data_IF_978446213516
#
_entry.id   IF_978446213516
#
_cell.length_a   1.000
_cell.length_b   1.000
_cell.length_c   1.000
_cell.angle_alpha   90.00
_cell.angle_beta   90.00
_cell.angle_gamma   90.00
#
_symmetry.space_group_name_H-M   'P 1'
#
loop_
_entity.id
_entity.type
_entity.pdbx_description
1 polymer ?
#
# COMPACT_ATOMS: atom_id res chain seq x y z
N UNK A 1 -2.95 -12.27 15.68
CA UNK A 1 -2.30 -12.40 14.67
C UNK A 1 -2.93 -13.31 13.31
N UNK A 2 -3.41 -12.72 11.95
CA UNK A 2 -4.20 -13.40 11.23
C UNK A 2 -3.26 -13.41 10.30
N UNK A 3 -2.52 -14.37 9.30
CA UNK A 3 -1.49 -15.17 8.69
C UNK A 3 -2.50 -15.64 7.49
N UNK A 4 -2.33 -14.69 6.60
CA UNK A 4 -3.10 -15.47 4.77
C UNK A 4 -1.93 -16.00 4.21
N UNK A 5 -2.18 -17.03 3.49
CA UNK A 5 -1.37 -17.18 2.18
C UNK A 5 -2.17 -17.49 1.60
N UNK A 6 -1.41 -16.84 -0.03
CA UNK A 6 -2.22 -17.11 -1.37
C UNK A 6 -1.24 -17.94 -2.07
N UNK A 7 -1.53 -18.84 -2.65
CA UNK A 7 -1.00 -20.20 -3.61
C UNK A 7 -1.50 -20.13 -4.60
N UNK A 8 -0.74 -20.11 -5.30
CA UNK A 8 -0.97 -20.70 -6.66
C UNK A 8 -0.76 -21.62 -7.73
N UNK A 9 -1.36 -22.62 -8.03
CA UNK A 9 -0.83 -24.25 -8.44
C UNK A 9 -0.82 -24.20 -10.11
N UNK A 10 0.24 -23.62 -10.70
CA UNK A 10 0.21 -23.82 -12.24
C UNK A 10 0.43 -25.28 -12.93
N UNK A 11 0.67 -26.17 -11.91
CA UNK A 11 1.15 -27.45 -12.11
C UNK A 11 -0.65 -28.47 -12.54
N UNK A 12 -0.83 -29.68 -13.12
CA UNK A 12 -1.77 -30.40 -12.93
C UNK A 12 -1.32 -30.75 -12.08
N UNK A 13 -0.70 -31.19 -11.17
CA UNK A 13 0.10 -32.29 -10.08
C UNK A 13 -0.60 -31.25 -8.56
N UNK A 14 -1.06 -31.85 -7.88
CA UNK A 14 -1.07 -31.66 -6.36
C UNK A 14 -0.04 -31.29 -5.51
N UNK A 15 0.00 -30.05 -5.08
CA UNK A 15 1.32 -29.16 -4.69
C UNK A 15 1.30 -29.04 -3.18
N UNK A 16 1.61 -29.41 -1.71
CA UNK A 16 1.35 -29.37 -0.91
C UNK A 16 2.33 -28.28 -0.22
N UNK A 17 2.23 -27.43 0.49
CA UNK A 17 3.49 -26.99 1.12
C UNK A 17 3.29 -26.48 2.43
N UNK A 18 3.98 -25.96 3.46
CA UNK A 18 3.65 -25.65 4.73
C UNK A 18 3.98 -24.14 4.99
N UNK A 19 3.39 -23.34 5.84
CA UNK A 19 3.60 -21.98 6.07
C UNK A 19 4.64 -21.99 7.40
N UNK A 20 5.39 -21.19 8.12
CA UNK A 20 6.01 -21.32 9.57
C UNK A 20 6.13 -19.72 9.84
N UNK A 21 5.67 -19.21 10.46
CA UNK A 21 5.89 -17.81 11.15
C UNK A 21 6.31 -17.85 12.54
N UNK A 22 7.65 -17.36 12.40
CA UNK A 22 8.44 -17.40 13.63
C UNK A 22 8.26 -15.60 14.06
N UNK A 23 7.88 -15.37 15.27
CA UNK A 23 7.96 -14.19 16.15
C UNK A 23 8.87 -14.19 17.03
N UNK A 24 10.17 -13.14 16.53
CA UNK A 24 11.28 -12.72 17.84
C UNK A 24 10.35 -11.53 18.56
N UNK A 25 10.14 -12.01 19.97
CA UNK A 25 9.92 -10.90 20.97
C UNK A 25 11.18 -9.85 21.35
N UNK A 26 10.70 -8.63 21.54
CA UNK A 26 11.50 -8.02 22.12
C UNK A 26 11.86 -8.61 23.55
N UNK A 27 13.24 -8.97 24.12
CA UNK A 27 13.73 -9.34 25.69
C UNK A 27 13.70 -8.07 26.51
N UNK A 28 13.37 -7.22 26.03
CA UNK A 28 13.40 -5.59 26.72
C UNK A 28 12.27 -4.95 26.09
N UNK A 29 11.39 -5.31 26.39
CA UNK A 29 10.07 -5.01 26.14
C UNK A 29 9.89 -3.29 26.68
N UNK A 30 10.35 -2.90 27.76
CA UNK A 30 10.69 -1.59 28.90
C UNK A 30 11.30 -0.74 27.81
N UNK A 31 12.70 -0.66 27.19
CA UNK A 31 13.03 0.16 26.13
C UNK A 31 12.41 0.68 24.59
N UNK A 32 10.38 0.44 24.61
CA UNK A 32 10.13 0.50 23.92
C UNK A 32 9.82 1.64 23.56
N UNK A 33 10.60 2.47 22.60
CA UNK A 33 9.93 4.60 22.93
C UNK A 33 8.75 4.16 22.18
N UNK A 34 8.67 4.10 21.16
CA UNK A 34 7.46 3.99 20.14
C UNK A 34 6.32 2.71 19.68
N UNK A 35 5.87 2.53 19.45
CA UNK A 35 4.81 1.14 18.70
C UNK A 35 4.56 1.89 17.37
N UNK A 36 4.77 1.12 16.54
CA UNK A 36 4.83 1.33 15.44
C UNK A 36 3.72 0.53 14.34
N UNK A 37 2.82 0.93 13.24
CA UNK A 37 1.97 0.06 12.87
C UNK A 37 2.14 0.19 11.56
N UNK A 38 1.62 -0.49 10.14
CA UNK A 38 1.40 -0.78 9.05
C UNK A 38 0.04 -0.22 8.58
N UNK A 39 0.16 0.81 8.42
CA UNK A 39 -1.11 1.40 7.50
C UNK A 39 -1.09 1.07 6.10
N UNK A 40 -2.65 0.51 5.97
CA UNK A 40 -2.20 0.82 4.13
C UNK A 40 -3.79 1.53 3.43
N UNK A 41 -3.67 2.23 2.59
CA UNK A 41 -4.02 3.28 1.69
C UNK A 41 -4.42 2.64 0.40
N UNK A 42 -5.62 2.66 0.53
CA UNK A 42 -6.59 1.58 -0.97
C UNK A 42 -7.41 2.29 -1.83
N UNK A 43 -7.12 2.73 -2.84
CA UNK A 43 -8.02 3.40 -4.00
C UNK A 43 -8.69 2.13 -4.74
N UNK A 44 -9.78 1.90 -4.45
CA UNK A 44 -11.02 1.03 -5.24
C UNK A 44 -11.54 1.73 -5.99
N UNK A 45 -11.26 3.08 -6.23
CA UNK A 45 -12.16 3.61 -7.33
C UNK A 45 -11.64 3.93 -8.66
N UNK A 46 -11.33 2.33 -9.12
CA UNK A 46 -10.87 2.64 -10.69
C UNK A 46 -11.73 1.26 -11.40
N UNK A 47 -11.53 1.58 -12.76
CA UNK A 47 -11.93 0.75 -13.98
C UNK A 47 -10.88 0.79 -15.39
N UNK A 48 -10.42 -0.07 -15.81
CA UNK A 48 -9.51 -0.56 -16.73
C UNK A 48 -10.57 -1.06 -17.86
N UNK A 49 -10.68 0.07 -18.85
CA UNK A 49 -11.32 -0.51 -20.02
C UNK A 49 -10.56 -1.63 -20.99
N UNK A 50 -11.17 -2.68 -21.43
CA UNK A 50 -10.40 -3.23 -22.40
C UNK A 50 -9.44 -2.74 -23.67
N UNK A 51 -7.78 -3.26 -23.85
CA UNK A 51 -6.88 -2.80 -24.69
C UNK A 51 -6.43 -1.21 -24.55
N UNK A 52 -6.65 -0.85 -23.24
CA UNK A 52 -6.29 0.26 -22.96
C UNK A 52 -5.10 0.82 -21.98
N UNK A 53 -4.53 1.82 -21.75
CA UNK A 53 -3.84 2.57 -20.61
C UNK A 53 -4.82 3.27 -19.77
N UNK A 54 -4.86 3.17 -18.67
CA UNK A 54 -5.27 3.68 -17.45
C UNK A 54 -4.78 4.20 -16.45
N UNK A 55 -5.10 5.58 -15.60
CA UNK A 55 -4.67 5.91 -14.59
C UNK A 55 -5.98 6.24 -13.40
N UNK A 56 -5.34 5.86 -12.03
CA UNK A 56 -6.13 6.27 -11.35
C UNK A 56 -5.36 7.03 -9.66
N UNK A 57 -5.74 7.76 -9.39
CA UNK A 57 -5.18 8.97 -8.35
C UNK A 57 -6.44 8.71 -7.09
N UNK A 58 -5.21 8.87 -6.02
CA UNK A 58 -6.40 8.69 -4.73
C UNK A 58 -4.92 9.51 -3.61
N UNK A 59 -5.64 10.17 -2.64
CA UNK A 59 -5.08 10.84 -1.54
C UNK A 59 -5.76 10.31 -0.13
N UNK A 60 -4.96 10.71 1.18
CA UNK A 60 -5.42 10.36 2.02
C UNK A 60 -4.32 11.26 3.12
N UNK A 61 -5.27 11.84 4.31
CA UNK A 61 -4.39 12.53 5.18
C UNK A 61 -4.37 11.49 6.06
N UNK A 62 -3.33 12.10 7.42
CA UNK A 62 -3.30 11.56 8.75
C UNK A 62 -4.08 12.19 9.92
N UNK A 63 -4.61 11.91 10.55
CA UNK A 63 -5.71 12.50 11.46
C UNK A 63 -4.53 12.99 13.16
N UNK A 64 -2.96 12.70 13.08
CA UNK A 64 -2.25 13.53 14.05
C UNK A 64 -1.03 13.20 13.51
N UNK A 65 0.05 14.08 13.97
CA UNK A 65 1.10 14.21 13.52
C UNK A 65 1.74 12.05 13.43
N UNK A 66 2.89 11.73 12.43
CA UNK A 66 3.11 10.24 12.33
C UNK A 66 4.75 10.74 11.66
N UNK A 67 5.80 9.95 12.10
CA UNK A 67 6.71 9.57 11.29
C UNK A 67 6.74 8.18 10.39
N UNK A 68 6.74 8.38 9.04
CA UNK A 68 6.77 7.59 8.02
C UNK A 68 8.48 7.04 7.79
N UNK A 69 8.58 6.04 8.10
CA UNK A 69 9.90 5.07 7.85
C UNK A 69 10.00 4.03 6.97
N UNK A 70 9.03 3.84 6.45
CA UNK A 70 9.02 2.56 5.15
C UNK A 70 7.42 2.57 4.57
N UNK A 71 7.76 2.32 3.24
CA UNK A 71 6.64 2.25 2.24
C UNK A 71 6.81 1.43 1.20
N UNK A 72 5.90 0.53 0.70
CA UNK A 72 6.05 -0.18 -0.09
C UNK A 72 4.37 -0.15 -1.39
N UNK A 73 4.70 0.14 -2.40
CA UNK A 73 3.37 -0.35 -2.99
C UNK A 73 3.10 -2.12 -3.59
N UNK A 74 1.45 -1.91 -3.67
CA UNK A 74 0.58 -3.35 -3.96
C UNK A 74 -0.08 -2.99 -5.49
N UNK A 75 -0.16 -3.73 -6.57
CA UNK A 75 -0.69 -3.94 -7.60
C UNK A 75 -0.70 -4.90 -7.83
N UNK A 76 -1.59 -5.20 -9.58
CA UNK A 76 -0.97 -6.66 -9.88
C UNK A 76 -0.39 -6.81 -11.38
N UNK A 77 -0.71 -7.69 -11.73
CA UNK A 77 -0.18 -7.92 -13.34
C UNK A 77 -0.06 -6.79 -14.33
N UNK A 78 -1.60 -6.37 -14.17
CA UNK A 78 -1.43 -5.04 -15.51
C UNK A 78 -1.00 -3.88 -14.85
N UNK A 79 -0.01 -3.76 -13.64
CA UNK A 79 -0.14 -2.58 -13.22
C UNK A 79 1.07 -2.25 -14.00
N UNK A 80 1.35 -1.05 -14.71
CA UNK A 80 2.50 -0.42 -15.39
C UNK A 80 3.40 0.92 -14.92
N UNK A 81 2.97 1.47 -13.54
CA UNK A 81 3.82 2.52 -13.12
C UNK A 81 3.04 2.61 -11.51
N UNK A 82 3.86 2.94 -10.53
CA UNK A 82 2.76 3.27 -8.92
C UNK A 82 3.95 4.50 -8.25
N UNK A 83 2.82 5.39 -8.44
CA UNK A 83 3.97 6.54 -7.45
C UNK A 83 3.57 7.04 -6.70
N UNK A 84 4.13 7.33 -5.19
CA UNK A 84 3.73 7.77 -3.75
C UNK A 84 4.24 9.47 -4.11
N UNK A 85 3.56 10.21 -3.35
CA UNK A 85 4.32 11.37 -3.01
C UNK A 85 3.16 11.85 -1.58
N UNK A 86 4.05 12.52 -0.94
CA UNK A 86 4.22 13.16 0.25
C UNK A 86 2.80 14.04 -0.31
N UNK A 87 1.91 14.69 0.39
CA UNK A 87 0.89 15.49 -0.12
C UNK A 87 0.40 16.39 1.28
N UNK A 88 0.21 17.50 0.99
CA UNK A 88 0.00 18.57 2.04
C UNK A 88 -1.17 19.39 1.77
N UNK A 89 -2.25 19.58 2.41
CA UNK A 89 -3.40 20.36 2.31
C UNK A 89 -3.21 21.61 1.06
N UNK A 90 -2.54 22.21 1.08
CA UNK A 90 -2.45 23.40 0.06
C UNK A 90 -2.54 22.87 -1.20
N UNK A 91 -2.54 21.57 -1.19
CA UNK A 91 -2.04 20.64 -2.86
C UNK A 91 -0.60 20.60 -3.59
N UNK A 92 0.65 21.07 -2.68
CA UNK A 92 1.80 20.40 -2.70
C UNK A 92 2.01 19.19 -2.32
N UNK A 93 2.43 18.54 -3.67
CA UNK A 93 2.93 17.04 -3.68
C UNK A 93 4.27 16.54 -4.01
N UNK A 94 5.36 15.67 -3.19
CA UNK A 94 6.33 15.67 -3.71
C UNK A 94 6.90 14.47 -3.23
N UNK A 95 7.52 13.55 -4.82
CA UNK A 95 7.38 12.35 -5.08
C UNK A 95 8.55 11.56 -4.14
N UNK A 96 7.89 10.92 -3.01
CA UNK A 96 8.95 9.82 -2.34
C UNK A 96 8.83 8.35 -2.91
N UNK A 97 8.27 7.83 -3.74
CA UNK A 97 8.35 6.60 -4.45
C UNK A 97 7.97 6.38 -5.48
N UNK A 98 8.68 5.66 -6.60
CA UNK A 98 8.24 4.99 -7.62
C UNK A 98 8.81 3.59 -7.91
N UNK A 99 7.62 2.94 -8.52
CA UNK A 99 8.03 1.43 -8.95
C UNK A 99 7.51 1.40 -9.91
N UNK A 100 7.91 -0.01 -10.55
CA UNK A 100 6.84 -0.38 -11.70
C UNK A 100 6.99 -1.92 -12.29
N UNK A 101 7.70 -2.25 -11.18
CA UNK A 101 7.93 -4.14 -10.36
C UNK A 101 6.51 -4.80 -9.74
N UNK A 102 5.13 -4.70 -9.98
CA UNK A 102 4.12 -5.20 -9.49
C UNK A 102 4.42 -6.97 -8.59
N UNK A 103 5.33 -7.65 -9.15
CA UNK A 103 5.65 -8.60 -8.62
C UNK A 103 6.99 -8.92 -8.11
N UNK A 104 7.70 -7.69 -7.18
CA UNK A 104 9.09 -7.84 -6.93
C UNK A 104 8.65 -6.26 -6.30
N UNK A 105 7.67 -6.00 -5.86
CA UNK A 105 7.30 -4.33 -5.22
C UNK A 105 8.57 -4.21 -4.53
N UNK A 106 9.77 -3.08 -4.27
CA UNK A 106 10.39 -2.56 -3.62
C UNK A 106 10.04 -2.10 -2.17
N UNK A 107 10.65 -2.41 -1.16
CA UNK A 107 10.73 -1.54 0.12
C UNK A 107 11.32 -0.69 0.36
N UNK A 108 11.07 0.68 0.66
CA UNK A 108 11.54 1.80 0.48
C UNK A 108 11.78 2.26 1.95
N UNK A 109 12.89 2.07 2.82
CA UNK A 109 13.37 2.59 4.14
C UNK A 109 13.55 4.52 4.09
N UNK A 110 12.93 4.84 4.81
CA UNK A 110 13.22 6.41 5.17
C UNK A 110 14.58 7.06 6.63
N UNK A 111 15.82 7.34 6.26
CA UNK A 111 16.37 7.54 7.50
C UNK A 111 16.89 8.57 6.75
N UNK A 112 16.70 9.88 7.53
CA UNK A 112 15.60 10.59 8.16
C UNK A 112 14.65 9.92 7.70
N UNK A 113 13.53 9.62 8.66
CA UNK A 113 12.00 9.64 8.21
C UNK A 113 11.61 10.76 8.14
N UNK A 114 10.09 10.17 7.62
CA UNK A 114 9.69 11.69 6.58
C UNK A 114 7.87 12.03 7.40
N UNK A 115 8.32 13.39 8.29
CA UNK A 115 7.53 13.37 8.93
C UNK A 115 5.91 13.97 8.40
N UNK A 116 5.12 13.20 8.81
CA UNK A 116 3.56 13.88 8.40
C UNK A 116 2.92 14.44 9.75
N UNK A 117 2.16 15.49 9.14
CA UNK A 117 1.77 16.75 10.66
C UNK A 117 0.22 16.28 10.35
N UNK A 118 -0.43 16.85 11.03
CA UNK A 118 -2.21 16.36 10.95
C UNK A 118 -2.98 16.97 9.90
N UNK A 119 -3.42 16.34 8.92
CA UNK A 119 -3.97 17.05 7.93
C UNK A 119 -2.85 17.19 6.34
N UNK A 120 -1.64 16.73 6.81
CA UNK A 120 -1.24 16.06 5.51
C UNK A 120 -0.81 14.40 5.28
N UNK A 121 -0.64 13.94 4.42
CA UNK A 121 -0.94 12.46 3.98
C UNK A 121 -0.03 12.16 2.80
N UNK A 122 -0.34 11.05 2.04
CA UNK A 122 0.37 10.65 1.12
C UNK A 122 -1.07 10.69 -0.12
N UNK A 123 -0.38 10.82 -1.34
CA UNK A 123 -1.14 11.30 -2.66
C UNK A 123 -0.95 9.51 -3.66
N UNK A 124 -1.23 8.95 -3.72
CA UNK A 124 -0.74 8.02 -4.63
C UNK A 124 -1.25 7.60 -6.44
N UNK A 125 -0.20 7.14 -6.97
CA UNK A 125 -1.50 7.46 -8.62
C UNK A 125 -1.06 5.71 -9.01
N UNK A 126 -1.60 4.74 -9.46
CA UNK A 126 -1.48 3.79 -10.13
C UNK A 126 -1.89 3.94 -11.29
N UNK A 127 -0.71 3.22 -12.48
CA UNK A 127 -1.14 3.20 -13.91
C UNK A 127 -0.83 1.98 -14.56
N UNK A 128 -2.49 1.30 -15.28
CA UNK A 128 -1.91 0.18 -16.08
C UNK A 128 -2.38 -0.15 -17.46
N UNK A 129 -1.78 -1.11 -18.09
CA UNK A 129 -1.50 -1.10 -19.61
C UNK A 129 -2.92 -2.18 -19.42
N UNK A 130 -3.93 -2.26 -19.70
CA UNK A 130 -4.88 -3.42 -19.45
C UNK A 130 -5.02 -3.90 -21.17
N UNK A 131 -4.26 -4.67 -21.37
CA UNK A 131 -4.13 -5.58 -22.64
C UNK A 131 -5.10 -6.34 -22.60
N UNK A 132 -5.70 -7.07 -22.21
CA UNK A 132 -7.09 -8.20 -21.87
C UNK A 132 -7.97 -7.89 -22.75
N UNK A 133 -8.81 -8.42 -23.53
CA UNK A 133 -10.44 -7.78 -23.90
C UNK A 133 -11.37 -7.57 -23.60
N UNK A 134 -11.41 -8.24 -22.00
CA UNK A 134 -12.30 -7.98 -20.64
C UNK A 134 -11.56 -6.06 -19.93
N UNK A 135 -12.58 -5.64 -19.62
CA UNK A 135 -12.90 -4.81 -18.57
C UNK A 135 -12.24 -5.15 -17.65
N UNK A 136 -11.16 -4.71 -16.35
CA UNK A 136 -10.34 -5.19 -15.08
C UNK A 136 -11.12 -4.19 -14.15
N UNK A 137 -11.65 -4.52 -12.88
CA UNK A 137 -11.99 -3.55 -11.73
C UNK A 137 -11.13 -3.75 -10.74
N UNK A 138 -11.20 -3.64 -9.29
CA UNK A 138 -10.35 -3.73 -8.26
C UNK A 138 -11.20 -5.14 -7.53
N UNK A 139 -10.42 -6.11 -7.08
CA UNK A 139 -10.71 -7.24 -6.53
C UNK A 139 -9.22 -7.51 -5.58
N UNK A 140 -10.09 -9.20 -4.93
CA UNK A 140 -8.51 -10.03 -4.28
C UNK A 140 -8.02 -10.82 -5.06
N UNK A 141 -8.71 -11.23 -6.79
CA UNK A 141 -8.47 -12.43 -7.42
C UNK A 141 -7.24 -12.04 -7.79
N UNK A 142 -6.40 -12.95 -8.50
CA UNK A 142 -5.06 -12.35 -9.09
C UNK A 142 -5.44 -11.74 -10.52
N UNK A 143 -6.89 -12.08 -10.83
CA UNK A 143 -7.31 -11.56 -12.41
C UNK A 143 -8.05 -10.33 -12.36
N UNK A 144 -7.98 -9.67 -10.88
CA UNK A 144 -8.56 -8.27 -10.67
C UNK A 144 -7.12 -7.39 -10.43
N UNK A 145 -7.21 -6.11 -10.29
CA UNK A 145 -6.48 -5.11 -10.02
C UNK A 145 -6.51 -4.54 -8.62
N UNK A 146 -5.41 -3.83 -7.89
CA UNK A 146 -5.11 -3.38 -6.54
C UNK A 146 -4.83 -2.02 -7.22
N UNK A 147 -4.72 -1.10 -5.89
CA UNK A 147 -3.81 0.10 -5.79
C UNK A 147 -3.73 0.29 -4.33
N UNK A 148 -2.73 -0.19 -4.18
CA UNK A 148 -2.92 -0.32 -2.30
C UNK A 148 -1.62 0.31 -1.98
N UNK A 149 -1.09 1.12 -1.11
CA UNK A 149 0.51 1.82 -0.50
C UNK A 149 -0.04 1.08 0.70
N UNK A 150 1.25 0.67 1.26
CA UNK A 150 1.77 0.41 2.61
C UNK A 150 2.32 1.11 3.28
N UNK A 151 2.43 1.72 4.23
CA UNK A 151 3.00 2.45 4.97
C UNK A 151 3.26 2.10 6.44
N UNK A 152 4.60 2.02 6.75
CA UNK A 152 5.01 2.03 8.17
C UNK A 152 5.77 3.32 8.91
N UNK A 153 4.43 3.08 9.86
CA UNK A 153 4.36 4.90 10.42
C UNK A 153 4.41 4.50 12.03
N UNK A 154 4.93 5.45 13.06
CA UNK A 154 5.03 5.59 14.18
C UNK A 154 4.26 6.64 14.77
N UNK A 155 3.28 7.32 15.56
CA UNK A 155 2.74 8.83 15.97
C UNK A 155 3.91 9.08 17.14
N UNK A 156 3.98 10.28 16.77
CA UNK A 156 4.98 11.39 17.69
C UNK A 156 4.56 11.87 18.78
N UNK A 157 3.36 11.91 19.39
CA UNK A 157 2.52 12.60 20.42
C UNK A 157 1.79 11.30 20.90
N UNK A 158 2.09 10.04 20.84
CA UNK A 158 1.31 8.67 21.76
C UNK A 158 2.00 7.69 21.57
N UNK A 159 1.59 6.75 22.36
CA UNK A 159 2.18 5.94 23.05
C UNK A 159 1.84 4.05 22.09
N UNK A 160 0.12 4.12 21.64
CA UNK A 160 -0.48 3.66 21.17
C UNK A 160 -0.13 3.72 19.47
N UNK A 161 -0.03 2.43 19.33
CA UNK A 161 0.25 1.68 17.90
C UNK A 161 -1.00 3.17 16.56
N UNK A 162 -0.71 3.59 15.64
CA UNK A 162 -1.63 4.57 14.50
C UNK A 162 -2.65 2.86 13.97
N UNK A 163 -3.88 3.63 14.61
CA UNK A 163 -4.91 3.33 13.60
C UNK A 163 -5.64 4.21 12.77
N UNK A 164 -4.95 4.17 11.49
CA UNK A 164 -5.05 4.80 10.76
C UNK A 164 -5.87 3.96 9.49
N UNK A 165 -7.37 4.61 9.18
CA UNK A 165 -7.71 3.84 7.82
C UNK A 165 -8.41 5.02 6.87
N UNK A 166 -7.49 4.21 5.63
CA UNK A 166 -7.88 5.08 4.60
C UNK A 166 -8.32 4.33 3.35
N UNK A 167 -10.15 3.74 3.14
CA UNK A 167 -10.14 4.00 1.42
C UNK A 167 -10.68 4.78 1.38
N UNK A 168 -10.09 5.31 -0.02
CA UNK A 168 -11.08 6.29 -0.71
C UNK A 168 -12.65 5.44 -1.20
N UNK A 169 -13.44 5.99 -0.90
CA UNK A 169 -14.77 5.62 -1.51
C UNK A 169 -15.40 5.20 -2.78
N UNK A 170 -16.26 4.45 -3.28
CA UNK A 170 -16.30 4.16 -4.78
C UNK A 170 -17.19 5.60 -5.15
N UNK A 171 -16.39 6.73 -5.65
CA UNK A 171 -16.68 7.60 -6.51
C UNK A 171 -17.14 7.20 -7.80
N UNK A 172 -18.11 6.08 -7.78
CA UNK A 172 -18.59 5.64 -9.08
C UNK A 172 -19.35 7.09 -10.10
N UNK A 173 -18.49 7.74 -10.97
CA UNK A 173 -18.76 8.43 -11.89
C UNK A 173 -19.07 7.42 -13.44
#
# INVERSE_FOLDING_TARGET
MIVEQHVLNYTPDVVSGDVEVRLYPSEEPDTIEHHASIIWFANWGFYLPPNKKTSSKAHCTVPYDVELFGLTSHFHELGDNFKIEKWASDGEANLIYEDDDWAHPKYQEYSPTISLKEGEGLQWTCRWNNYRENAVGPGKLSTDEMCITFAAVYPTNQKSAPNIQCNTPFDMF
#
